data_IF_081248501875
#
_entry.id   IF_081248501875
#
_cell.length_a   1.000
_cell.length_b   1.000
_cell.length_c   1.000
_cell.angle_alpha   90.00
_cell.angle_beta   90.00
_cell.angle_gamma   90.00
#
_symmetry.space_group_name_H-M   'P 1'
#
loop_
_entity.id
_entity.type
_entity.pdbx_description
1 polymer ?
#
# COMPACT_ATOMS: atom_id res chain seq x y z
N UNK A 1 2.34 6.09 1.50
CA UNK A 1 1.40 5.78 -0.06
C UNK A 1 1.41 7.28 -1.14
N UNK A 2 1.18 7.23 -2.28
CA UNK A 2 0.71 8.23 -2.62
C UNK A 2 0.22 9.34 -3.05
N UNK A 3 0.62 10.53 -3.68
CA UNK A 3 -0.24 11.64 -3.44
C UNK A 3 -1.75 12.01 -3.37
N UNK A 4 -1.76 10.81 -4.66
CA UNK A 4 -3.80 11.47 -4.83
C UNK A 4 -4.39 10.33 -3.35
N UNK A 5 -3.64 9.34 -3.26
CA UNK A 5 -4.58 8.12 -2.11
C UNK A 5 -4.02 9.01 -1.03
N UNK A 6 -3.38 10.40 -0.64
CA UNK A 6 -2.89 11.13 0.50
C UNK A 6 -3.92 12.03 0.20
N UNK A 7 -4.35 12.94 -0.81
CA UNK A 7 -5.45 13.66 -1.18
C UNK A 7 -6.95 13.32 -0.80
N UNK A 8 -7.19 12.07 -1.14
CA UNK A 8 -8.72 11.46 -1.08
C UNK A 8 -8.71 11.24 0.86
N UNK A 9 -7.95 10.74 1.16
CA UNK A 9 -7.66 10.14 2.67
C UNK A 9 -8.08 11.48 3.66
N UNK A 10 -6.85 12.73 3.07
CA UNK A 10 -7.32 13.90 3.72
C UNK A 10 -8.89 14.21 3.60
N UNK A 11 -10.08 14.10 2.75
CA UNK A 11 -11.06 14.65 1.87
C UNK A 11 -11.86 13.88 2.89
N UNK A 12 -11.83 12.16 2.94
CA UNK A 12 -12.71 11.48 3.55
C UNK A 12 -12.33 11.67 5.03
N UNK A 13 -11.66 12.12 5.72
CA UNK A 13 -11.04 12.46 6.96
C UNK A 13 -11.35 14.01 7.33
N UNK A 14 -12.08 14.89 6.66
CA UNK A 14 -12.08 16.00 6.64
C UNK A 14 -11.11 17.00 7.07
N UNK A 15 -10.04 16.36 6.39
CA UNK A 15 -8.87 17.54 6.83
C UNK A 15 -7.80 17.19 7.69
N UNK A 16 -8.16 16.05 8.64
CA UNK A 16 -7.37 15.46 9.45
C UNK A 16 -6.65 14.02 8.89
N UNK A 17 -5.41 14.55 8.86
CA UNK A 17 -4.34 13.06 9.06
C UNK A 17 -4.95 11.96 10.29
N UNK A 18 -5.61 10.34 9.52
CA UNK A 18 -5.70 9.13 10.24
C UNK A 18 -4.88 8.55 11.21
N UNK A 19 -3.36 9.18 10.67
CA UNK A 19 -1.97 8.10 11.11
C UNK A 19 -1.00 9.15 11.92
N UNK A 20 -1.34 10.34 12.53
CA UNK A 20 -0.42 11.70 13.14
C UNK A 20 0.32 11.13 13.90
N UNK A 21 0.39 9.41 14.79
CA UNK A 21 1.60 8.97 15.41
C UNK A 21 2.77 8.43 14.41
N UNK A 22 2.38 7.73 13.36
CA UNK A 22 3.71 7.13 13.32
C UNK A 22 4.33 8.03 11.78
N UNK A 23 5.48 7.81 11.42
CA UNK A 23 6.41 8.13 10.44
C UNK A 23 5.67 8.31 8.68
N UNK A 24 5.05 9.05 8.15
CA UNK A 24 4.63 8.95 6.85
C UNK A 24 4.90 9.32 5.94
N UNK A 25 5.50 8.72 4.97
CA UNK A 25 5.79 9.42 3.35
C UNK A 25 5.01 9.53 2.38
N UNK A 26 5.09 10.38 1.42
CA UNK A 26 4.23 10.67 0.54
C UNK A 26 4.96 10.79 -0.70
N UNK A 27 4.49 9.65 -1.47
CA UNK A 27 5.06 9.74 -2.96
C UNK A 27 4.88 10.56 -3.95
N UNK A 28 5.51 12.00 -4.35
CA UNK A 28 4.82 13.17 -5.33
C UNK A 28 6.22 13.78 -5.87
N UNK A 29 5.75 14.40 -7.21
CA UNK A 29 6.55 15.03 -8.19
C UNK A 29 7.32 16.24 -7.43
N UNK A 30 6.54 16.46 -6.46
CA UNK A 30 6.74 18.38 -5.84
C UNK A 30 7.23 17.40 -4.28
N UNK A 31 8.25 17.18 -3.87
CA UNK A 31 8.84 17.11 -2.22
C UNK A 31 8.83 18.23 -1.85
N UNK A 32 8.92 19.20 -1.98
CA UNK A 32 8.92 20.54 -1.30
C UNK A 32 7.63 21.12 -1.07
N UNK A 33 6.45 20.40 -1.27
CA UNK A 33 5.59 20.58 -0.30
C UNK A 33 5.98 20.16 1.32
N UNK A 34 5.36 21.18 2.09
CA UNK A 34 5.39 20.73 3.56
C UNK A 34 3.40 20.45 4.47
N UNK A 35 3.29 19.51 5.37
CA UNK A 35 2.17 19.53 5.85
C UNK A 35 2.47 18.93 6.94
N UNK A 36 1.56 18.66 7.88
CA UNK A 36 1.37 17.98 9.20
C UNK A 36 1.74 16.47 9.18
N UNK A 37 2.19 15.94 9.81
CA UNK A 37 2.39 14.65 9.98
C UNK A 37 3.02 13.55 8.74
N UNK A 38 3.45 14.39 7.62
CA UNK A 38 3.83 13.45 6.61
C UNK A 38 4.86 14.10 6.09
N UNK A 39 5.82 13.64 5.53
CA UNK A 39 7.38 13.89 4.86
C UNK A 39 6.49 13.87 3.03
N UNK A 40 6.79 14.56 2.38
CA UNK A 40 6.66 14.08 1.18
C UNK A 40 7.79 13.79 -0.01
N UNK A 41 8.31 13.22 -0.72
CA UNK A 41 9.05 12.44 -1.11
C UNK A 41 9.08 12.30 -2.63
N UNK A 42 10.40 12.84 -3.80
CA UNK A 42 10.34 12.15 -4.88
C UNK A 42 11.08 11.05 -5.39
N UNK A 43 11.80 10.34 -4.24
CA UNK A 43 12.32 8.91 -4.11
C UNK A 43 11.04 8.20 -4.98
N UNK A 44 11.63 7.17 -5.67
CA UNK A 44 10.80 5.86 -6.25
C UNK A 44 10.27 5.48 -5.07
N UNK A 45 9.70 4.34 -5.48
CA UNK A 45 9.13 3.02 -3.82
C UNK A 45 10.10 2.25 -3.90
N UNK A 46 11.14 1.87 -4.75
CA UNK A 46 12.05 1.04 -4.47
C UNK A 46 13.19 2.05 -3.72
N UNK A 47 13.47 2.90 -3.85
CA UNK A 47 14.11 3.90 -3.12
C UNK A 47 14.19 3.76 -2.00
N UNK A 48 12.67 4.54 -2.01
CA UNK A 48 12.39 4.76 -0.38
C UNK A 48 12.35 3.60 0.79
N UNK A 49 11.78 1.89 0.01
CA UNK A 49 11.86 1.02 0.66
C UNK A 49 13.15 0.62 0.97
N UNK A 50 13.91 0.79 0.11
CA UNK A 50 15.58 0.49 0.93
C UNK A 50 15.91 1.40 1.74
N UNK A 51 15.97 3.08 2.08
CA UNK A 51 15.93 3.60 2.84
C UNK A 51 15.49 3.07 4.05
N UNK A 52 14.25 3.24 4.04
CA UNK A 52 13.33 2.72 5.56
C UNK A 52 14.03 1.34 5.90
N UNK A 53 14.23 0.26 5.09
CA UNK A 53 14.76 -0.50 5.53
C UNK A 53 16.02 -0.62 6.60
N UNK A 54 16.92 0.24 5.89
CA UNK A 54 18.06 0.76 6.80
C UNK A 54 17.91 1.51 8.34
N UNK A 55 16.57 1.66 8.18
CA UNK A 55 16.39 2.86 9.29
C UNK A 55 15.50 2.06 10.38
N UNK A 56 14.66 1.35 9.68
CA UNK A 56 13.75 1.27 10.73
C UNK A 56 13.86 -0.85 11.42
N UNK A 57 13.67 -0.81 11.91
CA UNK A 57 13.19 -2.46 12.36
C UNK A 57 11.30 -3.32 12.63
N UNK A 58 10.63 -1.86 12.15
CA UNK A 58 9.29 -2.42 12.41
C UNK A 58 8.73 -2.91 10.56
N UNK A 59 7.65 -3.02 10.48
CA UNK A 59 6.73 -3.24 8.98
C UNK A 59 6.72 -2.20 8.45
N UNK A 60 6.75 -2.18 7.33
CA UNK A 60 6.67 -0.54 6.71
C UNK A 60 5.38 -1.45 5.84
N UNK A 61 4.54 -0.26 5.97
CA UNK A 61 2.91 -0.50 5.76
C UNK A 61 2.60 0.68 4.22
N UNK A 62 2.83 -0.65 3.21
CA UNK A 62 2.33 0.47 2.02
C UNK A 62 0.59 0.41 1.84
N UNK A 63 0.15 2.35 2.04
CA UNK A 63 -1.29 1.98 2.02
C UNK A 63 -1.75 1.94 0.45
N UNK A 64 -1.56 2.67 -0.48
CA UNK A 64 -1.78 2.37 -2.05
C UNK A 64 -1.20 3.90 -2.75
N UNK A 65 -1.51 4.00 -3.45
CA UNK A 65 -2.50 3.34 -4.44
C UNK A 65 -1.78 2.55 -5.31
N UNK A 66 -3.22 2.17 -6.61
CA UNK A 66 -2.89 1.20 -6.78
C UNK A 66 -1.49 1.32 -7.96
N UNK A 67 -1.13 1.99 -8.73
CA UNK A 67 0.21 2.78 -8.80
C UNK A 67 1.63 2.50 -8.46
N UNK A 68 1.00 2.90 -6.89
CA UNK A 68 2.28 2.46 -6.05
C UNK A 68 2.65 1.28 -6.07
N UNK A 69 1.05 0.41 -5.18
CA UNK A 69 1.12 -1.33 -5.42
C UNK A 69 1.72 -1.49 -6.75
N UNK A 70 1.26 -1.27 -7.64
CA UNK A 70 2.17 -1.73 -8.90
C UNK A 70 3.41 -2.00 -9.28
N UNK A 71 3.91 -0.78 -8.77
CA UNK A 71 5.29 -0.35 -8.86
C UNK A 71 6.05 -1.51 -7.91
N UNK A 72 5.63 -1.62 -6.49
CA UNK A 72 6.19 -2.40 -5.70
C UNK A 72 5.99 -3.99 -5.59
N UNK A 73 5.09 -3.63 -6.65
CA UNK A 73 4.95 -5.78 -7.36
C UNK A 73 6.32 -5.85 -8.29
N UNK A 74 6.22 -5.37 -9.26
CA UNK A 74 7.11 -5.13 -9.99
C UNK A 74 9.08 -5.71 -9.56
N UNK A 75 9.12 -4.62 -8.10
CA UNK A 75 9.95 -4.98 -7.52
C UNK A 75 10.27 -6.17 -6.86
N UNK A 76 9.32 -6.70 -6.70
CA UNK A 76 8.73 -7.76 -5.34
C UNK A 76 9.33 -7.18 -3.80
N UNK A 77 8.32 -5.93 -3.81
CA UNK A 77 8.81 -5.21 -2.69
C UNK A 77 7.82 -5.75 -1.26
N UNK A 78 6.63 -6.19 -1.66
CA UNK A 78 5.37 -6.49 -1.20
C UNK A 78 5.72 -7.99 -0.55
N UNK A 79 5.99 -8.07 0.56
CA UNK A 79 5.98 -8.93 1.28
C UNK A 79 4.32 -9.98 1.63
N UNK A 80 3.88 -9.22 2.52
CA UNK A 80 2.44 -9.85 2.98
C UNK A 80 1.29 -8.31 2.26
N UNK A 81 0.42 -9.31 1.83
CA UNK A 81 -0.73 -8.94 1.63
C UNK A 81 -2.05 -8.68 1.97
N UNK A 82 -2.80 -8.09 3.06
CA UNK A 82 -3.75 -7.75 3.56
C UNK A 82 -4.83 -7.15 2.93
N UNK A 83 -6.02 -8.17 2.79
CA UNK A 83 -7.33 -7.52 1.36
C UNK A 83 -8.57 -7.61 2.70
N UNK A 84 -8.93 -6.63 2.39
CA UNK A 84 -10.68 -6.59 3.03
C UNK A 84 -11.60 -6.56 1.64
N UNK A 85 -12.26 -7.73 1.97
CA UNK A 85 -13.15 -7.74 0.92
C UNK A 85 -14.77 -7.27 1.50
N UNK A 86 -15.65 -6.04 0.54
CA UNK A 86 -16.49 -5.37 1.72
C UNK A 86 -17.72 -5.90 0.98
N UNK A 87 -18.80 -6.50 1.35
CA UNK A 87 -20.12 -7.16 1.00
C UNK A 87 -20.55 -6.41 0.31
N UNK A 88 -20.19 -5.29 -0.74
CA UNK A 88 -20.29 -4.07 -1.74
C UNK A 88 -20.26 -4.78 -3.60
N UNK A 89 -21.09 -4.72 -4.22
CA UNK A 89 -21.01 -5.05 -5.72
C UNK A 89 -20.99 -3.72 -6.20
N UNK A 90 -19.91 -3.08 -6.52
CA UNK A 90 -19.93 -1.96 -7.39
C UNK A 90 -20.07 -1.56 -8.48
N UNK A 91 -20.00 -2.56 -9.55
CA UNK A 91 -20.66 -2.94 -11.05
C UNK A 91 -18.79 -1.89 -11.68
N UNK A 92 -18.65 -1.14 -11.26
CA UNK A 92 -17.22 -0.38 -12.23
C UNK A 92 -16.54 0.37 -10.53
N UNK A 93 -15.35 0.55 -10.91
CA UNK A 93 -14.73 0.64 -9.78
C UNK A 93 -13.22 1.40 -10.40
N UNK A 94 -12.65 1.59 -9.16
CA UNK A 94 -11.02 1.78 -9.59
C UNK A 94 -10.63 0.36 -9.00
N UNK A 95 -8.92 -0.62 -10.13
CA UNK A 95 -8.85 -1.88 -9.84
C UNK A 95 -7.88 -1.57 -8.50
N UNK A 96 -7.91 -2.52 -8.21
CA UNK A 96 -6.70 -2.37 -6.67
C UNK A 96 -5.19 -2.73 -7.53
N UNK A 97 -5.02 -3.78 -8.15
CA UNK A 97 -3.90 -3.98 -9.06
C UNK A 97 -4.56 -4.11 -10.69
N UNK A 98 -3.68 -2.32 -11.27
CA UNK A 98 -3.91 -2.04 -12.30
C UNK A 98 -3.58 -2.77 -13.18
N UNK A 99 -4.32 -3.01 -14.65
CA UNK A 99 -4.22 -3.54 -15.58
C UNK A 99 -2.13 -3.70 -15.77
N UNK A 100 -1.49 -4.91 -16.30
CA UNK A 100 -0.22 -4.32 -16.37
C UNK A 100 0.89 -4.74 -15.19
N UNK A 101 -0.20 -5.29 -13.76
CA UNK A 101 0.60 -5.33 -12.84
C UNK A 101 0.91 -7.18 -12.97
N UNK A 102 2.66 -7.20 -12.25
CA UNK A 102 3.38 -8.87 -12.60
C UNK A 102 2.30 -9.46 -11.86
N UNK A 103 2.40 -10.21 -12.48
CA UNK A 103 1.95 -11.73 -11.93
C UNK A 103 2.33 -12.44 -11.08
N UNK A 104 2.04 -12.43 -9.88
CA UNK A 104 2.50 -12.84 -8.27
C UNK A 104 1.68 -13.98 -7.81
N UNK A 105 2.50 -14.63 -7.74
CA UNK A 105 1.89 -15.83 -6.77
C UNK A 105 1.57 -16.20 -5.23
N UNK A 106 0.35 -16.01 -4.80
CA UNK A 106 0.39 -15.90 -3.33
C UNK A 106 -0.18 -16.88 -2.77
N UNK A 107 0.05 -16.84 -1.12
CA UNK A 107 -0.17 -17.87 -0.23
C UNK A 107 -0.80 -17.32 0.44
N UNK A 108 -2.27 -18.13 1.04
CA UNK A 108 -3.00 -17.70 1.71
C UNK A 108 -2.69 -18.21 3.46
N UNK A 109 -2.47 -16.95 4.20
CA UNK A 109 -2.01 -17.34 5.43
C UNK A 109 -3.07 -17.50 6.57
N UNK A 110 -3.68 -16.57 6.95
CA UNK A 110 -4.90 -16.35 7.31
C UNK A 110 -6.05 -15.38 6.55
N UNK A 111 -7.39 -15.87 7.34
CA UNK A 111 -8.88 -15.16 6.54
C UNK A 111 -9.48 -15.02 7.85
N UNK A 112 -9.99 -14.37 8.12
CA UNK A 112 -11.56 -13.95 9.10
C UNK A 112 -12.51 -13.32 9.35
N UNK A 113 -13.49 -13.42 9.35
CA UNK A 113 -14.68 -12.43 9.44
C UNK A 113 -14.44 -10.77 10.08
N UNK A 114 -14.54 -9.69 9.76
CA UNK A 114 -14.55 -8.43 10.76
C UNK A 114 -15.62 -7.58 10.55
N UNK A 115 -16.91 -8.19 11.48
CA UNK A 115 -18.48 -7.52 11.00
C UNK A 115 -18.42 -8.16 9.70
N UNK A 116 -18.88 -7.02 8.57
CA UNK A 116 -19.20 -7.74 7.14
C UNK A 116 -18.54 -7.90 6.02
N UNK A 117 -17.07 -7.59 6.58
CA UNK A 117 -15.78 -7.73 5.81
C UNK A 117 -15.02 -9.20 6.10
N UNK A 118 -14.64 -9.32 5.19
CA UNK A 118 -13.42 -11.21 4.76
C UNK A 118 -12.13 -10.28 4.75
N UNK A 119 -11.27 -10.26 6.06
CA UNK A 119 -10.47 -9.75 5.67
C UNK A 119 -9.22 -11.20 5.51
N UNK A 120 -8.78 -10.99 4.37
CA UNK A 120 -7.35 -12.07 4.15
C UNK A 120 -6.14 -11.52 3.94
N UNK A 121 -5.48 -12.43 4.06
CA UNK A 121 -4.00 -12.28 4.38
C UNK A 121 -3.04 -13.25 3.64
N UNK A 122 -2.51 -12.59 2.55
CA UNK A 122 -1.72 -13.66 1.52
C UNK A 122 -0.38 -13.42 2.19
N UNK A 123 0.73 -14.09 1.36
CA UNK A 123 2.10 -14.10 1.63
C UNK A 123 2.70 -14.09 0.36
N UNK A 124 3.75 -13.25 -0.65
CA UNK A 124 4.29 -13.84 -1.83
C UNK A 124 4.57 -15.20 -1.65
N UNK A 125 4.40 -15.69 -2.93
CA UNK A 125 5.30 -17.46 -2.47
C UNK A 125 6.49 -16.97 -3.35
N UNK A 126 7.49 -17.47 -2.55
CA UNK A 126 9.11 -17.48 -3.17
C UNK A 126 8.93 -18.72 -4.46
N UNK A 127 9.56 -17.77 -5.67
CA UNK A 127 9.49 -18.50 -7.08
C UNK A 127 10.10 -20.15 -6.89
N UNK A 128 10.87 -20.28 -5.84
CA UNK A 128 11.97 -21.58 -5.48
C UNK A 128 10.49 -22.83 -5.32
N UNK A 129 9.40 -21.94 -4.76
CA UNK A 129 8.49 -22.75 -3.81
C UNK A 129 6.97 -23.59 -5.11
N UNK A 130 7.29 -22.78 -6.38
CA UNK A 130 6.08 -22.79 -6.84
C UNK A 130 6.04 -23.90 -7.71
N UNK A 131 6.79 -25.29 -7.54
CA UNK A 131 7.03 -26.50 -8.24
C UNK A 131 5.77 -27.31 -7.98
#
# INVERSE_FOLDING_TARGET
>A
MGRKTYEEVLKLEQGEYPYPDIPNYILTRQPDRAAEHVTFTDETIEELIDRLKGEVDQDIWLIGGGEVIKAAMEHDLIDRYEIAIAPVVLGEGIPLFPEGTKETKLRLTSHHASGQFVMVTYERQMSIEST
#
